data_IF_824654256346
#
_entry.id   IF_824654256346
#
_cell.length_a   1.000
_cell.length_b   1.000
_cell.length_c   1.000
_cell.angle_alpha   90.00
_cell.angle_beta   90.00
_cell.angle_gamma   90.00
#
_symmetry.space_group_name_H-M   'P 1'
#
loop_
_entity.id
_entity.type
_entity.pdbx_description
1 polymer ?
#
# COMPACT_ATOMS: atom_id res chain seq x y z
N UNK A 1 -46.28 -39.37 -1.52
CA UNK A 1 -45.44 -39.07 -2.44
C UNK A 1 -45.09 -37.55 -2.01
N UNK A 2 -43.66 -37.23 -0.94
CA UNK A 2 -43.44 -35.86 -1.28
C UNK A 2 -41.89 -36.53 -0.68
N UNK A 3 -40.67 -36.24 -1.64
CA UNK A 3 -39.38 -36.77 -1.52
C UNK A 3 -38.56 -35.79 -0.65
N UNK A 4 -38.47 -36.72 -0.11
CA UNK A 4 -37.31 -35.85 1.61
C UNK A 4 -35.45 -35.95 0.89
N UNK A 5 -35.32 -35.12 0.49
CA UNK A 5 -33.87 -34.75 -0.27
C UNK A 5 -32.54 -35.17 1.04
N UNK A 6 -32.47 -36.23 0.74
CA UNK A 6 -31.11 -36.54 2.09
C UNK A 6 -29.79 -35.77 1.54
N UNK A 7 -29.42 -34.88 2.28
CA UNK A 7 -27.94 -34.33 2.19
C UNK A 7 -26.95 -35.22 2.94
N UNK A 8 -25.94 -35.99 2.12
CA UNK A 8 -25.11 -36.40 2.90
C UNK A 8 -24.04 -35.64 3.19
N UNK A 9 -23.11 -36.10 4.31
CA UNK A 9 -21.84 -35.38 4.61
C UNK A 9 -21.08 -34.82 4.04
N UNK A 10 -20.75 -33.54 3.82
CA UNK A 10 -19.77 -32.99 3.24
C UNK A 10 -18.63 -33.35 4.09
N UNK A 11 -17.33 -33.86 3.59
CA UNK A 11 -16.36 -33.86 3.78
C UNK A 11 -15.78 -32.24 4.33
N UNK A 12 -15.31 -32.24 5.46
CA UNK A 12 -14.49 -30.70 5.73
C UNK A 12 -13.17 -31.16 5.83
N UNK A 13 -12.41 -30.61 4.75
CA UNK A 13 -11.05 -30.63 4.26
C UNK A 13 -10.10 -30.72 6.31
N UNK A 14 -9.12 -31.84 5.97
CA UNK A 14 -8.17 -31.48 7.41
C UNK A 14 -7.91 -30.09 7.70
N UNK A 15 -8.21 -29.95 8.74
CA UNK A 15 -7.47 -29.15 9.38
C UNK A 15 -6.00 -29.49 10.17
N UNK A 16 -5.10 -29.73 9.44
CA UNK A 16 -3.52 -29.42 9.95
C UNK A 16 -3.62 -28.95 11.33
N UNK A 17 -3.72 -29.51 12.21
CA UNK A 17 -3.39 -28.44 13.75
C UNK A 17 -1.92 -28.27 13.59
N UNK A 18 -1.07 -27.06 14.00
CA UNK A 18 0.20 -27.07 14.17
C UNK A 18 0.04 -26.22 15.55
N UNK A 19 0.52 -26.70 16.40
CA UNK A 19 0.46 -25.63 18.05
C UNK A 19 1.74 -25.04 18.13
N UNK A 20 1.97 -24.07 17.90
CA UNK A 20 3.24 -23.08 18.85
C UNK A 20 2.62 -22.16 19.51
N UNK A 21 2.86 -22.51 20.57
CA UNK A 21 2.36 -21.62 22.11
C UNK A 21 3.53 -20.90 22.51
N UNK A 22 3.67 -19.54 21.77
CA UNK A 22 4.71 -19.02 22.23
C UNK A 22 3.58 -17.05 23.02
N UNK A 23 4.38 -17.21 24.25
CA UNK A 23 3.84 -15.86 25.03
C UNK A 23 2.30 -16.08 25.38
N UNK A 24 1.71 -17.32 25.50
CA UNK A 24 0.34 -17.62 25.57
C UNK A 24 -0.75 -17.18 24.73
N UNK A 25 -0.68 -16.16 23.77
CA UNK A 25 -1.20 -16.38 22.02
C UNK A 25 -1.11 -17.60 21.47
N UNK A 26 -2.10 -18.42 21.25
CA UNK A 26 -2.30 -19.48 20.54
C UNK A 26 -2.24 -19.19 19.38
N UNK A 27 -2.19 -19.81 18.24
CA UNK A 27 -2.23 -19.32 16.93
C UNK A 27 -4.02 -19.43 16.44
N UNK A 28 -4.51 -20.47 17.09
CA UNK A 28 -5.96 -21.20 16.92
C UNK A 28 -6.56 -19.93 17.56
N UNK A 29 -6.46 -19.18 18.52
CA UNK A 29 -7.30 -17.73 19.32
C UNK A 29 -7.21 -16.83 18.37
N UNK A 30 -5.62 -16.64 17.83
CA UNK A 30 -5.46 -15.54 16.82
C UNK A 30 -6.28 -15.58 15.65
N UNK A 31 -6.24 -16.41 14.80
CA UNK A 31 -7.03 -16.85 13.80
C UNK A 31 -8.32 -16.52 14.16
N UNK A 32 -8.90 -16.85 15.30
CA UNK A 32 -10.62 -16.71 15.51
C UNK A 32 -10.90 -15.54 15.73
N UNK A 33 -9.80 -14.51 16.24
CA UNK A 33 -10.19 -13.02 16.75
C UNK A 33 -10.06 -12.53 15.73
N UNK A 34 -8.86 -12.69 14.41
CA UNK A 34 -8.76 -11.80 13.37
C UNK A 34 -10.17 -12.38 12.09
N UNK A 35 -10.39 -13.47 12.42
CA UNK A 35 -12.11 -14.05 11.48
C UNK A 35 -13.47 -13.14 11.79
N UNK A 36 -13.13 -12.67 13.36
CA UNK A 36 -14.37 -11.99 13.73
C UNK A 36 -14.34 -10.58 13.64
N UNK A 37 -13.19 -10.37 13.44
CA UNK A 37 -12.75 -9.10 12.77
C UNK A 37 -13.26 -8.56 11.89
N UNK A 38 -12.55 -9.71 10.97
CA UNK A 38 -13.26 -9.71 9.32
C UNK A 38 -14.73 -9.35 9.18
N UNK A 39 -15.49 -10.39 9.83
CA UNK A 39 -16.90 -10.44 10.08
C UNK A 39 -17.43 -9.19 10.56
N UNK A 40 -16.92 -8.29 11.52
CA UNK A 40 -17.35 -6.62 12.09
C UNK A 40 -17.60 -5.79 10.90
N UNK A 41 -15.77 -5.92 10.30
CA UNK A 41 -15.59 -5.00 9.39
C UNK A 41 -15.53 -4.96 8.02
N UNK A 42 -16.22 -6.65 7.42
CA UNK A 42 -16.61 -6.24 6.51
C UNK A 42 -15.13 -7.39 5.38
N UNK A 43 -16.11 -8.00 4.59
CA UNK A 43 -14.88 -8.20 3.38
C UNK A 43 -14.92 -7.66 2.23
N UNK A 44 -13.70 -8.08 1.16
CA UNK A 44 -13.43 -7.22 0.11
C UNK A 44 -14.57 -7.30 -1.01
N UNK A 45 -14.90 -6.56 -1.50
CA UNK A 45 -15.32 -6.76 -3.09
C UNK A 45 -14.57 -7.26 -4.19
N UNK A 46 -13.65 -7.28 -4.35
CA UNK A 46 -12.46 -7.18 -4.93
C UNK A 46 -10.85 -7.98 -4.71
N UNK A 47 -10.87 -9.16 -5.15
CA UNK A 47 -9.82 -10.09 -4.86
C UNK A 47 -8.86 -8.91 -5.15
N UNK A 48 -8.03 -8.39 -3.82
CA UNK A 48 -6.89 -7.39 -4.06
C UNK A 48 -5.84 -8.65 -4.14
N UNK A 49 -4.94 -8.70 -4.95
CA UNK A 49 -3.98 -10.03 -5.20
C UNK A 49 -2.75 -8.99 -4.57
N UNK A 50 -1.83 -10.34 -3.62
CA UNK A 50 -0.55 -9.95 -2.97
C UNK A 50 0.87 -9.85 -3.73
N UNK A 51 1.58 -8.32 -2.96
CA UNK A 51 2.27 -7.92 -3.61
C UNK A 51 3.20 -9.16 -3.58
N UNK A 52 4.64 -9.51 -4.45
CA UNK A 52 5.67 -10.10 -4.60
C UNK A 52 6.75 -10.19 -3.19
N UNK A 53 7.15 -8.69 -2.97
CA UNK A 53 7.54 -8.48 -1.43
C UNK A 53 6.92 -9.38 -0.32
N UNK A 54 5.14 -9.33 -0.52
CA UNK A 54 4.80 -10.30 0.35
C UNK A 54 4.51 -12.04 0.30
N UNK A 55 4.87 -12.17 -0.91
CA UNK A 55 4.51 -13.52 -1.37
C UNK A 55 6.23 -13.88 -0.77
N UNK A 56 7.13 -13.49 -0.71
CA UNK A 56 8.60 -13.93 -0.01
C UNK A 56 8.15 -13.89 1.40
N UNK A 57 7.98 -12.72 2.00
CA UNK A 57 8.06 -12.45 3.70
C UNK A 57 7.07 -13.01 4.18
N UNK A 58 5.69 -13.53 3.63
CA UNK A 58 5.01 -14.35 4.66
C UNK A 58 5.78 -15.61 5.02
N UNK A 59 6.51 -16.29 4.47
CA UNK A 59 7.55 -17.16 4.72
C UNK A 59 7.99 -17.09 6.35
N UNK A 60 8.00 -17.82 7.08
CA UNK A 60 8.11 -17.55 8.65
C UNK A 60 10.05 -17.13 8.82
N UNK A 61 10.40 -18.06 7.82
CA UNK A 61 12.14 -18.10 7.92
C UNK A 61 12.64 -16.82 7.18
N UNK A 62 11.74 -16.43 6.40
CA UNK A 62 11.91 -15.00 5.72
C UNK A 62 11.97 -13.87 6.62
N UNK A 63 10.79 -13.93 6.70
CA UNK A 63 10.38 -12.98 8.14
C UNK A 63 11.74 -12.78 9.06
N UNK A 64 11.70 -13.83 10.08
CA UNK A 64 13.10 -14.42 10.89
C UNK A 64 14.43 -13.54 10.17
N UNK A 65 14.82 -13.81 8.80
CA UNK A 65 15.99 -13.26 8.30
C UNK A 65 15.90 -12.20 8.12
N UNK A 66 14.53 -11.19 7.88
CA UNK A 66 14.61 -9.73 7.28
C UNK A 66 14.86 -9.28 9.06
N UNK A 67 13.92 -9.74 10.16
CA UNK A 67 13.84 -9.16 11.01
C UNK A 67 15.29 -9.59 11.92
N UNK A 68 15.83 -10.24 11.99
CA UNK A 68 17.24 -10.72 12.47
C UNK A 68 18.27 -9.71 12.09
N UNK A 69 18.19 -9.38 10.37
CA UNK A 69 19.20 -8.51 10.06
C UNK A 69 18.77 -6.42 10.23
N UNK A 70 17.76 -7.01 10.58
CA UNK A 70 17.34 -5.26 10.77
C UNK A 70 17.42 -5.04 12.21
N UNK A 71 17.33 -5.57 13.32
CA UNK A 71 17.76 -5.89 14.60
C UNK A 71 18.67 -5.98 15.42
N UNK A 72 19.77 -6.76 14.25
CA UNK A 72 20.78 -7.30 15.02
C UNK A 72 20.66 -8.12 16.16
N UNK A 73 19.82 -9.00 15.43
CA UNK A 73 19.67 -10.46 16.53
C UNK A 73 19.56 -11.86 15.87
N UNK A 74 19.69 -12.73 16.41
CA UNK A 74 20.08 -14.16 15.99
C UNK A 74 19.36 -15.34 16.23
N UNK A 75 17.95 -14.88 15.83
CA UNK A 75 17.10 -16.04 16.36
C UNK A 75 16.91 -17.22 15.32
N UNK A 76 17.08 -18.22 15.84
CA UNK A 76 17.29 -19.38 14.83
C UNK A 76 16.29 -20.49 14.46
N UNK A 77 14.98 -19.86 15.27
CA UNK A 77 13.96 -20.97 14.90
C UNK A 77 12.60 -20.03 14.44
N UNK A 78 12.41 -20.83 13.17
CA UNK A 78 11.33 -19.81 12.18
C UNK A 78 9.62 -19.99 13.16
N UNK A 79 9.53 -20.81 14.08
CA UNK A 79 8.43 -21.60 14.56
C UNK A 79 8.31 -20.42 15.73
N UNK A 80 9.14 -19.93 15.98
CA UNK A 80 8.61 -18.09 17.12
C UNK A 80 8.34 -17.30 16.61
N UNK A 81 8.17 -17.27 15.48
CA UNK A 81 7.38 -16.42 14.32
C UNK A 81 5.63 -16.86 14.19
N UNK A 82 5.34 -15.67 14.46
CA UNK A 82 3.60 -15.98 14.86
C UNK A 82 3.15 -14.63 13.65
N UNK A 83 2.47 -15.44 12.89
CA UNK A 83 2.21 -14.46 11.42
C UNK A 83 1.04 -13.79 11.90
N UNK A 84 0.72 -12.85 11.97
CA UNK A 84 -0.94 -12.13 12.48
C UNK A 84 -1.31 -11.65 11.60
N UNK A 85 -0.88 -11.41 10.17
CA UNK A 85 -1.11 -10.46 8.90
C UNK A 85 -3.02 -10.90 8.50
N UNK A 86 -3.30 -9.40 8.75
CA UNK A 86 -4.65 -9.54 8.32
C UNK A 86 -5.01 -9.87 7.05
N UNK A 87 -5.06 -11.29 6.68
CA UNK A 87 -5.38 -12.08 5.31
C UNK A 87 -7.22 -11.30 4.75
N UNK A 88 -7.60 -10.69 4.08
CA UNK A 88 -9.00 -10.65 4.09
C UNK A 88 -9.36 -9.70 5.02
N UNK A 89 -8.84 -9.01 5.92
CA UNK A 89 -9.72 -7.97 6.92
C UNK A 89 -9.36 -6.44 6.16
N UNK A 90 -10.39 -5.70 6.01
CA UNK A 90 -11.01 -4.45 5.31
C UNK A 90 -11.03 -3.43 6.48
N UNK A 91 -10.21 -3.02 6.95
CA UNK A 91 -10.34 -1.61 7.37
C UNK A 91 -10.14 -0.52 6.62
N UNK A 92 -11.42 -0.06 6.19
CA UNK A 92 -11.58 1.12 5.27
C UNK A 92 -10.56 0.93 3.92
N UNK A 93 -10.55 -0.11 3.29
CA UNK A 93 -9.80 -0.84 1.74
C UNK A 93 -8.26 -0.83 1.88
N UNK A 94 -7.53 -0.71 3.09
CA UNK A 94 -6.25 -0.62 3.21
C UNK A 94 -5.78 -2.61 3.98
N UNK A 95 -4.97 -3.14 3.09
CA UNK A 95 -4.39 -4.48 3.98
C UNK A 95 -2.57 -3.52 4.15
N UNK A 96 -2.29 -4.05 5.17
CA UNK A 96 -0.78 -4.48 5.50
C UNK A 96 -0.32 -4.76 4.70
N UNK A 97 1.08 -5.22 4.18
CA UNK A 97 2.08 -6.02 3.67
C UNK A 97 2.04 -7.49 4.22
N UNK A 98 2.83 -7.20 5.96
CA UNK A 98 2.99 -8.55 6.32
C UNK A 98 3.08 -7.70 7.87
N UNK A 99 2.49 -8.69 8.61
CA UNK A 99 2.51 -8.14 9.96
C UNK A 99 2.47 -9.71 11.26
N UNK A 100 4.12 -10.13 11.99
CA UNK A 100 4.10 -11.29 12.75
C UNK A 100 4.77 -10.45 14.18
N UNK A 101 4.41 -11.58 15.09
CA UNK A 101 5.03 -11.18 16.53
C UNK A 101 6.07 -12.07 16.46
N UNK A 102 7.29 -11.57 17.08
CA UNK A 102 8.52 -12.72 17.60
C UNK A 102 8.84 -11.82 18.73
N UNK A 103 8.99 -13.06 20.22
CA UNK A 103 9.44 -12.53 21.27
C UNK A 103 7.57 -11.61 21.50
N UNK A 104 8.33 -10.00 22.03
CA UNK A 104 7.15 -9.29 22.48
C UNK A 104 7.40 -8.20 21.70
N UNK A 105 7.65 -8.26 20.67
CA UNK A 105 7.55 -7.17 19.58
C UNK A 105 6.32 -7.80 18.17
N UNK A 106 5.40 -7.04 18.11
CA UNK A 106 4.35 -7.00 16.98
C UNK A 106 5.17 -6.07 15.59
N UNK A 107 5.53 -6.89 14.98
CA UNK A 107 6.37 -5.92 13.70
C UNK A 107 5.50 -6.17 12.47
N UNK A 108 5.34 -4.87 11.74
CA UNK A 108 4.78 -4.66 10.66
C UNK A 108 5.99 -4.06 9.72
N UNK A 109 5.67 -5.07 8.45
CA UNK A 109 6.29 -4.75 7.79
C UNK A 109 5.85 -4.09 6.02
N UNK A 110 5.85 -2.91 6.14
CA UNK A 110 5.80 -2.45 4.63
C UNK A 110 6.38 -2.22 3.25
N UNK A 111 6.18 -2.98 2.20
CA UNK A 111 6.89 -2.30 0.64
C UNK A 111 6.06 -0.75 0.17
N UNK A 112 7.07 -0.11 -0.21
CA UNK A 112 6.36 1.36 -1.04
C UNK A 112 7.22 1.49 -1.90
N UNK A 113 6.92 1.80 -3.22
CA UNK A 113 7.57 2.04 -4.44
C UNK A 113 7.63 3.56 -4.65
N UNK A 114 6.61 4.10 -3.48
CA UNK A 114 6.24 5.86 -3.54
C UNK A 114 6.44 6.18 -2.12
N UNK A 115 6.94 7.66 -2.07
CA UNK A 115 7.36 7.89 -0.83
C UNK A 115 5.73 8.85 -0.26
N UNK A 116 5.45 7.58 0.47
CA UNK A 116 3.99 8.14 1.26
C UNK A 116 4.17 8.91 2.40
N UNK A 117 3.92 9.88 2.80
CA UNK A 117 3.67 10.29 4.43
C UNK A 117 2.60 10.34 5.23
N UNK A 118 1.55 9.62 4.61
CA UNK A 118 0.36 9.30 5.18
C UNK A 118 0.88 7.44 5.86
N UNK A 119 2.22 7.19 6.07
CA UNK A 119 2.15 6.08 6.32
C UNK A 119 2.77 5.97 7.66
N UNK A 120 2.74 6.96 8.69
CA UNK A 120 1.93 6.65 10.06
C UNK A 120 0.49 6.87 10.61
N UNK A 121 0.30 7.28 9.70
CA UNK A 121 -1.34 7.01 10.36
C UNK A 121 -2.22 5.97 9.74
N UNK A 122 -1.50 5.41 8.64
CA UNK A 122 -2.37 3.97 7.98
C UNK A 122 -1.68 2.90 8.75
N UNK A 123 -0.46 2.79 9.19
CA UNK A 123 -0.07 1.82 10.67
C UNK A 123 -0.43 1.69 12.44
N UNK A 124 -1.01 3.29 12.37
CA UNK A 124 -1.73 3.25 13.33
C UNK A 124 -3.60 2.67 13.54
N UNK A 125 -3.70 2.16 12.09
CA UNK A 125 -5.15 2.03 11.81
C UNK A 125 -4.88 0.52 12.02
N UNK A 126 -3.93 0.11 11.22
CA UNK A 126 -3.31 -1.63 11.07
C UNK A 126 -3.41 -1.85 12.45
N UNK A 127 -1.96 -0.84 13.49
CA UNK A 127 -2.17 -1.77 14.67
C UNK A 127 -2.73 -1.94 15.88
N UNK A 128 -3.84 -0.59 15.45
CA UNK A 128 -5.01 -0.50 16.11
C UNK A 128 -5.97 -1.76 16.25
N UNK A 129 -6.21 -2.28 14.59
CA UNK A 129 -7.12 -3.38 14.76
C UNK A 129 -6.44 -4.96 14.99
N UNK A 130 -5.02 -5.44 14.90
CA UNK A 130 -4.31 -6.27 15.79
C UNK A 130 -4.23 -6.46 17.11
N UNK A 131 -4.07 -4.87 17.77
CA UNK A 131 -3.91 -4.75 19.08
C UNK A 131 -5.67 -5.30 19.52
N UNK A 132 -6.35 -4.84 19.11
CA UNK A 132 -8.00 -5.36 19.13
C UNK A 132 -8.10 -6.57 18.88
N UNK A 133 -7.73 -7.66 18.29
CA UNK A 133 -7.72 -8.65 17.62
C UNK A 133 -6.90 -9.43 19.24
N UNK A 134 -5.41 -9.36 19.36
CA UNK A 134 -4.98 -10.07 20.54
C UNK A 134 -5.54 -9.84 21.82
N UNK A 135 -6.56 -8.50 21.81
CA UNK A 135 -6.78 -8.28 23.19
C UNK A 135 -8.52 -8.58 23.56
N UNK A 136 -9.18 -9.49 22.03
CA UNK A 136 -10.59 -9.46 22.23
C UNK A 136 -11.10 -9.96 23.37
N UNK A 137 -10.45 -11.34 24.16
CA UNK A 137 -10.98 -12.07 25.29
C UNK A 137 -10.30 -11.63 26.44
N UNK A 138 -9.65 -10.24 26.34
CA UNK A 138 -9.10 -9.71 27.37
C UNK A 138 -10.03 -9.24 28.30
N UNK A 139 -9.96 -8.77 29.57
CA UNK A 139 -10.79 -8.55 30.61
C UNK A 139 -10.20 -6.66 30.84
N UNK A 140 -10.62 -6.09 29.41
CA UNK A 140 -10.21 -4.67 29.46
C UNK A 140 -10.79 -3.75 30.22
N UNK A 141 -11.96 -3.80 31.33
CA UNK A 141 -12.51 -3.17 32.12
C UNK A 141 -11.85 -3.83 33.55
N UNK A 142 -11.00 -4.87 33.74
CA UNK A 142 -10.39 -5.19 34.86
C UNK A 142 -9.55 -4.27 35.52
N UNK A 143 -8.93 -4.58 36.90
CA UNK A 143 -8.05 -4.02 37.63
C UNK A 143 -6.42 -4.81 37.46
N UNK A 144 -6.36 -5.88 36.12
CA UNK A 144 -4.94 -6.05 35.96
C UNK A 144 -4.52 -5.74 34.55
N UNK A 145 -3.13 -4.71 34.74
CA UNK A 145 -2.87 -4.59 33.42
C UNK A 145 -2.52 -5.67 32.08
N UNK A 146 -3.06 -5.26 30.93
CA UNK A 146 -2.59 -6.35 29.92
C UNK A 146 -1.99 -6.11 28.83
N UNK A 147 -0.47 -7.15 29.18
CA UNK A 147 0.59 -6.93 28.36
C UNK A 147 -0.33 -7.04 26.94
N UNK A 148 0.70 -6.09 25.95
CA UNK A 148 0.64 -5.95 24.93
C UNK A 148 2.01 -6.79 23.76
N UNK A 149 2.24 -6.73 22.58
CA UNK A 149 3.47 -6.55 22.17
C UNK A 149 3.96 -5.24 21.92
N UNK A 150 4.86 -4.73 21.75
CA UNK A 150 5.63 -3.18 21.48
C UNK A 150 5.51 -3.64 19.80
N UNK A 151 4.63 -2.57 19.22
CA UNK A 151 4.80 -2.09 17.87
C UNK A 151 5.92 -1.85 17.44
N UNK A 152 6.51 -2.59 15.84
CA UNK A 152 7.82 -1.92 15.27
C UNK A 152 6.87 -1.86 13.81
N UNK A 153 7.44 -0.33 13.52
CA UNK A 153 6.81 -0.21 11.68
C UNK A 153 7.91 0.07 10.93
N UNK A 154 8.04 -1.15 9.74
CA UNK A 154 9.79 -0.57 8.68
C UNK A 154 8.66 -0.69 7.75
N UNK A 155 9.05 0.11 6.97
CA UNK A 155 8.84 0.55 5.56
C UNK A 155 10.01 0.48 4.45
N UNK A 156 10.61 -0.71 3.33
CA UNK A 156 11.20 -0.66 2.37
C UNK A 156 10.40 -0.23 1.29
N UNK A 157 11.59 0.91 0.83
CA UNK A 157 11.02 1.80 -0.04
C UNK A 157 12.00 1.13 -0.88
N UNK A 158 11.83 0.99 -2.28
CA UNK A 158 12.23 0.79 -3.69
C UNK A 158 11.71 1.73 -4.28
N UNK A 159 11.39 2.68 -4.58
CA UNK A 159 11.08 3.43 -5.82
C UNK A 159 12.04 4.18 -5.82
N UNK A 160 11.46 4.81 -6.96
CA UNK A 160 12.57 5.89 -8.29
C UNK A 160 12.97 7.11 -7.75
N UNK A 161 12.35 8.36 -6.74
CA UNK A 161 12.39 9.16 -6.18
C UNK A 161 13.80 8.95 -5.07
N UNK A 162 14.64 9.59 -5.49
CA UNK A 162 16.02 9.76 -4.56
C UNK A 162 15.64 10.20 -3.06
N UNK A 163 15.27 9.36 -2.31
CA UNK A 163 15.62 9.29 -0.78
C UNK A 163 16.48 8.94 -0.20
N UNK A 164 16.87 9.72 1.15
CA UNK A 164 17.81 9.20 1.80
C UNK A 164 18.32 7.85 2.09
N UNK A 165 19.21 7.30 2.62
CA UNK A 165 19.29 5.68 2.79
C UNK A 165 18.36 5.01 4.14
N UNK A 166 18.13 6.33 4.77
CA UNK A 166 17.32 5.34 5.94
C UNK A 166 16.59 6.88 6.82
N UNK A 167 15.38 6.96 6.63
CA UNK A 167 14.98 8.39 7.72
C UNK A 167 13.46 7.87 8.80
N UNK A 168 12.88 8.70 9.27
CA UNK A 168 11.99 7.77 10.00
C UNK A 168 10.95 9.03 9.78
N UNK A 169 9.80 8.67 9.35
CA UNK A 169 8.42 9.06 9.91
C UNK A 169 7.46 9.26 11.07
N UNK A 170 6.76 10.86 11.34
CA UNK A 170 6.17 10.79 12.51
C UNK A 170 4.70 10.89 12.30
N UNK A 171 3.61 10.55 13.18
CA UNK A 171 2.48 10.38 13.36
C UNK A 171 2.31 12.27 13.61
N UNK A 172 3.15 12.69 14.33
CA UNK A 172 2.55 14.38 14.36
C UNK A 172 2.61 15.01 13.74
N UNK A 173 3.80 14.40 12.37
CA UNK A 173 3.73 15.26 11.13
C UNK A 173 2.45 15.13 10.47
N UNK A 174 1.41 14.70 10.51
CA UNK A 174 -0.09 15.04 9.88
C UNK A 174 -0.61 16.07 11.01
N UNK A 175 -0.50 16.09 12.32
CA UNK A 175 -1.08 16.97 13.03
C UNK A 175 -1.33 18.61 12.39
N UNK A 176 -2.29 19.04 12.23
CA UNK A 176 -2.80 20.52 12.20
C UNK A 176 -2.08 21.51 13.30
N UNK A 177 -2.06 21.21 14.54
CA UNK A 177 -1.25 21.90 15.84
C UNK A 177 -0.43 20.92 16.22
N UNK A 178 0.67 21.11 16.15
CA UNK A 178 1.65 20.43 17.34
C UNK A 178 2.19 20.70 18.60
N UNK A 179 1.87 20.43 19.43
CA UNK A 179 2.16 21.07 21.10
C UNK A 179 3.30 20.16 21.10
N UNK A 180 4.37 20.73 22.14
CA UNK A 180 5.06 20.46 22.63
C UNK A 180 5.38 19.16 23.34
N UNK A 181 4.33 18.45 23.95
CA UNK A 181 4.44 17.68 24.50
C UNK A 181 3.17 16.57 23.45
N UNK A 182 3.32 15.37 23.07
CA UNK A 182 3.08 14.69 22.32
C UNK A 182 2.17 13.66 22.69
N UNK A 183 1.08 13.34 22.87
CA UNK A 183 0.60 12.19 23.96
C UNK A 183 0.00 10.84 22.88
N UNK A 184 0.35 10.80 21.71
CA UNK A 184 0.17 10.11 20.80
C UNK A 184 1.47 10.63 19.53
N UNK A 185 2.32 9.53 19.78
CA UNK A 185 3.15 9.61 18.95
C UNK A 185 3.39 8.15 18.09
N UNK A 186 3.69 7.85 17.27
CA UNK A 186 4.04 6.59 16.08
C UNK A 186 4.80 7.12 15.49
N UNK A 187 6.17 6.29 15.49
CA UNK A 187 7.24 6.66 14.34
C UNK A 187 7.44 5.29 13.42
N UNK A 188 7.83 5.38 11.99
CA UNK A 188 7.85 4.22 10.92
C UNK A 188 9.41 4.57 10.47
N UNK A 189 9.75 3.65 10.75
CA UNK A 189 11.56 3.34 9.94
C UNK A 189 11.47 3.52 8.53
N UNK A 190 12.27 4.16 7.68
CA UNK A 190 11.74 3.69 6.20
C UNK A 190 13.48 3.34 5.75
N UNK A 191 13.56 2.61 4.97
CA UNK A 191 14.60 1.66 4.82
C UNK A 191 14.97 2.10 3.62
N UNK A 192 15.76 2.41 2.87
CA UNK A 192 15.80 2.70 0.96
C UNK A 192 16.63 1.38 1.02
N UNK A 193 16.26 0.80 -0.15
CA UNK A 193 16.30 -0.91 -0.13
C UNK A 193 16.98 -0.78 -1.99
N UNK A 194 16.76 0.52 -2.24
CA UNK A 194 17.63 0.58 -3.94
C UNK A 194 18.80 0.03 -3.62
N UNK A 195 19.42 -0.38 -5.01
CA UNK A 195 20.81 -0.50 -5.29
C UNK A 195 21.74 0.22 -4.74
N UNK A 196 22.69 -0.22 -3.81
CA UNK A 196 24.17 1.28 -3.40
C UNK A 196 23.13 1.86 -2.20
N UNK A 197 22.44 1.78 -1.56
CA UNK A 197 21.98 1.79 -0.18
C UNK A 197 21.37 0.52 1.19
N UNK A 198 21.87 1.13 1.92
CA UNK A 198 22.09 -0.17 3.21
C UNK A 198 22.72 -1.13 3.56
N UNK A 199 24.13 -1.30 1.90
CA UNK A 199 24.28 -2.12 2.20
C UNK A 199 24.96 -3.15 3.25
N UNK A 200 25.04 -2.67 4.37
CA UNK A 200 24.85 -3.44 5.79
C UNK A 200 24.05 -4.40 5.99
N UNK A 201 22.64 -3.67 5.47
CA UNK A 201 21.11 -4.81 5.62
C UNK A 201 21.42 -5.71 4.97
N UNK A 202 21.28 -5.39 3.56
CA UNK A 202 22.01 -6.62 2.38
C UNK A 202 22.69 -7.60 2.37
N UNK A 203 23.79 -7.21 3.40
CA UNK A 203 24.78 -8.34 3.41
C UNK A 203 24.06 -9.20 4.41
N UNK A 204 23.19 -8.64 5.90
CA UNK A 204 22.54 -9.49 6.48
C UNK A 204 21.58 -10.23 6.66
N UNK A 205 20.77 -9.90 5.43
CA UNK A 205 19.84 -10.71 4.76
C UNK A 205 19.84 -11.13 3.31
N UNK A 206 20.11 -12.33 2.77
CA UNK A 206 20.53 -12.68 1.02
C UNK A 206 19.35 -12.58 0.78
N UNK A 207 18.01 -12.90 1.29
CA UNK A 207 16.45 -13.00 0.66
C UNK A 207 16.32 -11.67 0.02
N UNK A 208 16.42 -10.58 1.18
CA UNK A 208 15.81 -9.03 0.74
C UNK A 208 16.79 -8.58 -0.08
N UNK A 209 18.13 -8.83 -0.34
CA UNK A 209 19.21 -8.61 -1.41
C UNK A 209 18.65 -8.91 -2.51
N UNK A 210 18.39 -10.67 -2.45
CA UNK A 210 18.13 -11.20 -4.41
C UNK A 210 16.76 -10.32 -4.67
N UNK A 211 16.05 -10.52 -3.89
CA UNK A 211 14.50 -9.20 -4.09
C UNK A 211 14.79 -8.24 -4.71
N UNK A 212 15.49 -7.49 -3.87
CA UNK A 212 16.18 -5.91 -4.46
C UNK A 212 17.05 -5.99 -5.82
N UNK A 213 17.79 -7.12 -6.17
CA UNK A 213 18.50 -7.14 -7.39
C UNK A 213 17.59 -7.55 -8.50
N UNK A 214 16.05 -8.73 -8.01
CA UNK A 214 15.38 -9.09 -8.78
C UNK A 214 14.36 -7.96 -9.40
N UNK A 215 14.11 -6.60 -8.50
CA UNK A 215 13.50 -5.46 -8.99
C UNK A 215 14.46 -5.03 -9.88
N UNK A 216 15.72 -4.32 -9.53
CA UNK A 216 16.37 -3.61 -10.47
C UNK A 216 16.62 -4.52 -11.58
N UNK A 217 16.70 -5.72 -11.64
CA UNK A 217 16.83 -6.65 -12.89
C UNK A 217 15.65 -6.51 -14.43
N UNK A 218 14.33 -6.20 -13.26
CA UNK A 218 13.04 -6.10 -13.81
C UNK A 218 13.02 -4.66 -14.39
N UNK A 219 13.52 -3.62 -13.67
CA UNK A 219 13.23 -1.76 -14.35
C UNK A 219 14.85 -2.18 -15.74
N UNK A 220 15.78 -3.03 -15.43
CA UNK A 220 16.62 -2.50 -16.19
C UNK A 220 15.89 -3.46 -17.75
N UNK A 221 15.38 -4.55 -17.65
CA UNK A 221 14.73 -4.98 -18.88
C UNK A 221 13.38 -4.24 -19.38
N UNK A 222 12.60 -3.37 -18.87
CA UNK A 222 11.61 -2.55 -18.59
C UNK A 222 11.71 -1.13 -19.62
N UNK A 223 13.45 -0.47 -19.45
CA UNK A 223 13.75 0.51 -20.39
C UNK A 223 14.13 0.00 -21.92
N UNK A 224 13.81 -1.47 -21.95
CA UNK A 224 14.80 -1.66 -23.56
C UNK A 224 13.23 -2.86 -24.26
N UNK A 225 12.42 -3.18 -23.53
CA UNK A 225 11.32 -4.40 -23.73
C UNK A 225 10.06 -4.04 -22.87
N UNK A 226 8.95 -4.29 -23.51
CA UNK A 226 7.46 -4.19 -23.58
C UNK A 226 7.64 -5.11 -21.90
N UNK A 227 6.54 -4.86 -20.55
CA UNK A 227 6.31 -4.96 -20.01
C UNK A 227 6.56 -6.82 -19.74
N UNK A 228 5.66 -7.63 -20.72
CA UNK A 228 5.50 -9.10 -20.64
C UNK A 228 7.05 -9.30 -20.57
N UNK A 229 7.68 -9.06 -21.61
CA UNK A 229 9.06 -9.39 -22.56
C UNK A 229 10.32 -9.32 -21.29
N UNK A 230 9.85 -7.87 -20.96
CA UNK A 230 11.10 -7.42 -19.59
C UNK A 230 11.02 -8.36 -18.64
N UNK A 231 9.95 -8.94 -18.76
CA UNK A 231 9.41 -9.66 -16.97
C UNK A 231 9.88 -11.19 -17.06
N UNK A 232 10.03 -11.24 -18.38
CA UNK A 232 10.35 -13.11 -18.74
C UNK A 232 11.96 -12.84 -18.74
N UNK A 233 12.44 -11.89 -19.45
CA UNK A 233 14.10 -11.76 -19.59
C UNK A 233 14.69 -11.72 -18.09
N UNK A 234 13.93 -10.76 -17.18
CA UNK A 234 14.44 -10.65 -16.12
C UNK A 234 14.62 -12.09 -14.96
N UNK A 235 12.92 -12.84 -15.15
CA UNK A 235 13.00 -14.00 -14.30
C UNK A 235 13.89 -14.62 -14.79
N UNK A 236 14.20 -15.33 -16.31
CA UNK A 236 15.52 -15.70 -16.60
C UNK A 236 16.27 -15.79 -16.17
N UNK A 237 16.96 -14.52 -16.24
CA UNK A 237 18.06 -13.80 -15.93
C UNK A 237 18.59 -14.06 -14.13
N UNK A 238 17.61 -14.25 -13.39
CA UNK A 238 17.25 -13.75 -12.14
C UNK A 238 17.87 -15.76 -11.43
N UNK A 239 16.83 -16.54 -12.19
CA UNK A 239 16.94 -17.86 -12.37
C UNK A 239 18.16 -18.62 -12.50
N UNK A 240 19.26 -18.17 -13.64
CA UNK A 240 20.46 -18.51 -14.62
C UNK A 240 21.46 -18.03 -13.17
N UNK A 241 21.15 -16.28 -12.30
CA UNK A 241 22.39 -15.66 -11.95
C UNK A 241 21.73 -16.43 -10.18
N UNK A 242 21.45 -17.48 -9.81
CA UNK A 242 21.26 -17.83 -8.88
C UNK A 242 19.75 -16.69 -7.70
N UNK A 243 19.40 -15.24 -8.37
CA UNK A 243 18.48 -14.36 -7.68
C UNK A 243 17.39 -15.12 -7.39
N UNK A 244 17.04 -15.35 -6.47
CA UNK A 244 15.31 -15.78 -5.59
C UNK A 244 15.16 -17.05 -6.93
N UNK A 245 16.34 -17.92 -7.53
CA UNK A 245 16.01 -18.55 -8.49
C UNK A 245 14.82 -20.18 -8.15
N UNK A 246 14.93 -20.58 -6.73
CA UNK A 246 13.75 -21.49 -6.06
C UNK A 246 12.55 -21.03 -6.10
N UNK A 247 12.40 -19.56 -5.67
CA UNK A 247 11.29 -18.90 -5.23
C UNK A 247 10.54 -19.16 -7.17
N UNK A 248 11.58 -18.22 -8.15
CA UNK A 248 11.04 -17.63 -9.37
C UNK A 248 10.84 -19.22 -10.25
N UNK A 249 11.56 -19.94 -9.75
CA UNK A 249 11.03 -21.48 -10.46
C UNK A 249 9.73 -21.84 -10.23
N UNK A 250 9.55 -21.79 -8.73
CA UNK A 250 7.84 -22.44 -8.22
C UNK A 250 6.69 -21.69 -8.44
N UNK A 251 6.88 -20.47 -8.40
CA UNK A 251 5.90 -19.19 -8.72
C UNK A 251 6.21 -18.80 -9.99
N UNK A 252 6.73 -19.03 -10.91
CA UNK A 252 6.62 -18.24 -12.13
C UNK A 252 5.78 -17.84 -12.53
N UNK A 253 4.43 -18.46 -12.77
CA UNK A 253 3.14 -18.05 -13.24
C UNK A 253 2.48 -16.78 -12.26
N UNK A 254 2.53 -17.06 -10.97
CA UNK A 254 1.88 -16.09 -10.16
C UNK A 254 2.86 -14.86 -9.80
N UNK A 255 4.14 -14.87 -10.05
CA UNK A 255 4.63 -13.81 -10.27
C UNK A 255 4.85 -12.93 -11.44
N UNK A 256 4.62 -13.69 -12.37
CA UNK A 256 4.12 -13.09 -13.76
C UNK A 256 2.35 -12.12 -13.64
N UNK A 257 1.87 -12.80 -13.15
CA UNK A 257 0.12 -12.63 -13.06
C UNK A 257 0.26 -11.32 -11.86
N UNK A 258 0.97 -11.31 -11.07
CA UNK A 258 1.09 -10.65 -9.94
C UNK A 258 1.92 -9.04 -10.17
N UNK A 259 3.19 -9.15 -10.62
CA UNK A 259 3.47 -8.05 -11.67
C UNK A 259 2.67 -7.03 -12.54
N UNK A 260 2.03 -7.83 -13.27
CA UNK A 260 1.03 -7.75 -14.59
C UNK A 260 0.33 -6.83 -14.28
N UNK A 261 -0.57 -7.11 -12.81
CA UNK A 261 -1.12 -6.45 -12.43
C UNK A 261 -1.13 -5.00 -11.29
N UNK A 262 0.08 -5.20 -10.52
CA UNK A 262 0.55 -4.15 -10.05
C UNK A 262 1.11 -2.61 -10.71
N UNK A 263 1.84 -3.24 -11.93
CA UNK A 263 2.02 -2.30 -13.37
C UNK A 263 0.57 -1.64 -14.00
N UNK A 264 -0.27 -2.58 -13.95
CA UNK A 264 -1.32 -1.51 -14.75
C UNK A 264 -2.10 -0.70 -14.04
N UNK A 265 -1.97 -1.18 -12.21
CA UNK A 265 -2.44 -0.19 -11.88
C UNK A 265 -1.79 1.05 -11.27
N UNK A 266 -0.45 0.53 -11.02
CA UNK A 266 0.25 2.23 -11.16
C UNK A 266 -0.05 3.38 -12.63
N UNK A 267 0.31 2.25 -13.97
CA UNK A 267 -0.05 2.67 -15.13
C UNK A 267 -1.45 4.06 -15.13
N UNK A 268 -2.33 3.37 -14.06
CA UNK A 268 -4.07 3.57 -14.02
C UNK A 268 -3.52 4.98 -13.50
N UNK A 269 -3.19 4.56 -12.27
CA UNK A 269 -2.98 6.24 -11.25
C UNK A 269 -2.20 7.21 -11.89
N UNK A 270 -1.28 6.54 -12.65
CA UNK A 270 -0.48 7.88 -13.54
C UNK A 270 -1.20 8.72 -14.49
N UNK A 271 -1.99 7.60 -15.83
CA UNK A 271 -2.97 8.45 -16.28
C UNK A 271 -4.08 9.38 -15.28
N UNK A 272 -4.59 8.57 -14.39
CA UNK A 272 -5.71 9.36 -13.74
C UNK A 272 -5.06 10.88 -13.34
N UNK A 273 -4.23 10.36 -12.59
CA UNK A 273 -2.95 11.94 -12.47
C UNK A 273 -2.97 12.70 -13.29
N UNK A 274 -2.15 12.40 -14.56
CA UNK A 274 -2.24 13.25 -15.44
C UNK A 274 -3.19 14.34 -16.07
N UNK A 275 -4.44 12.99 -16.44
CA UNK A 275 -6.07 13.60 -16.17
C UNK A 275 -6.43 14.69 -15.47
N UNK A 276 -6.08 14.58 -14.12
CA UNK A 276 -6.86 14.96 -13.10
C UNK A 276 -6.06 16.50 -13.03
N UNK A 277 -4.82 16.30 -13.37
CA UNK A 277 -4.00 17.61 -13.58
C UNK A 277 -3.72 18.65 -14.39
N UNK A 278 -4.62 18.36 -15.82
CA UNK A 278 -4.58 18.85 -16.84
C UNK A 278 -6.26 19.43 -16.89
N UNK A 279 -7.29 18.62 -15.96
CA UNK A 279 -8.68 18.86 -15.39
C UNK A 279 -8.35 20.40 -14.72
N UNK A 280 -7.55 19.97 -13.44
CA UNK A 280 -7.32 21.08 -12.68
C UNK A 280 -6.81 22.43 -13.22
N UNK A 281 -5.94 22.50 -14.27
CA UNK A 281 -5.42 23.49 -15.18
C UNK A 281 -6.79 23.99 -16.18
N UNK A 282 -7.72 23.08 -16.34
CA UNK A 282 -8.71 24.07 -17.58
C UNK A 282 -9.95 24.56 -16.34
N UNK A 283 -10.04 23.83 -15.17
CA UNK A 283 -11.07 24.33 -14.38
C UNK A 283 -10.15 26.17 -13.72
N UNK A 284 -9.00 25.56 -13.52
CA UNK A 284 -8.31 27.23 -12.90
C UNK A 284 -8.12 28.14 -14.08
N UNK A 285 -8.46 27.78 -15.17
CA UNK A 285 -8.63 28.77 -16.60
C UNK A 285 -9.97 29.49 -16.37
N UNK A 286 -10.97 27.96 -16.21
CA UNK A 286 -12.17 29.26 -16.22
C UNK A 286 -12.53 30.47 -15.05
N UNK A 287 -12.34 29.36 -13.89
CA UNK A 287 -12.09 30.65 -13.02
C UNK A 287 -11.37 31.59 -12.89
N UNK A 288 -10.36 31.63 -13.37
CA UNK A 288 -9.55 33.25 -14.07
C UNK A 288 -10.40 33.79 -15.48
N UNK A 289 -10.99 33.52 -16.35
CA UNK A 289 -11.68 33.98 -17.25
C UNK A 289 -12.66 34.30 -16.59
N UNK A 290 -13.54 33.75 -15.53
CA UNK A 290 -14.91 34.43 -14.89
C UNK A 290 -14.45 35.15 -14.04
N UNK A 291 -13.48 35.42 -13.65
CA UNK A 291 -12.93 36.08 -12.21
C UNK A 291 -12.83 37.92 -13.36
N UNK A 292 -12.06 37.89 -14.59
CA UNK A 292 -11.53 38.85 -15.41
C UNK A 292 -12.79 39.60 -16.66
N UNK A 293 -13.65 38.53 -16.86
CA UNK A 293 -15.46 38.60 -17.16
C UNK A 293 -16.05 39.81 -16.29
N UNK A 294 -15.75 39.27 -15.01
CA UNK A 294 -17.06 39.52 -14.02
C UNK A 294 -16.33 40.93 -13.17
N UNK A 295 -14.79 41.34 -13.82
CA UNK A 295 -14.28 42.94 -13.81
C UNK A 295 -14.53 44.12 -15.15
N UNK A 296 -15.36 43.23 -15.79
CA UNK A 296 -15.92 44.00 -16.91
C UNK A 296 -14.51 44.02 -17.98
N UNK A 297 -13.37 43.30 -17.91
CA UNK A 297 -13.00 42.70 -19.39
C UNK A 297 -13.46 42.15 -20.12
N UNK A 298 -12.80 42.54 -21.35
CA UNK A 298 -13.25 42.11 -22.72
C UNK A 298 -12.64 40.69 -23.28
N UNK A 299 -13.36 39.73 -24.16
CA UNK A 299 -12.53 38.99 -24.34
C UNK A 299 -11.29 38.88 -25.11
N UNK A 300 -10.72 39.72 -25.77
CA UNK A 300 -9.82 40.22 -26.40
C UNK A 300 -8.84 40.29 -25.16
N UNK A 301 -8.91 41.33 -24.00
CA UNK A 301 -7.94 41.85 -22.87
C UNK A 301 -8.09 40.02 -22.58
N UNK A 302 -9.13 39.77 -21.91
CA UNK A 302 -8.50 38.38 -21.29
C UNK A 302 -7.55 37.05 -21.64
N UNK A 303 -8.08 37.19 -23.12
CA UNK A 303 -6.93 36.27 -24.11
C UNK A 303 -5.54 36.81 -24.23
N UNK A 304 -5.42 38.17 -23.99
CA UNK A 304 -4.12 38.75 -23.86
C UNK A 304 -3.52 38.66 -22.74
N UNK A 305 -4.45 38.59 -21.60
CA UNK A 305 -4.11 38.70 -20.20
C UNK A 305 -3.82 37.16 -19.46
N UNK A 306 -4.21 36.32 -20.45
CA UNK A 306 -4.04 35.03 -19.83
C UNK A 306 -3.21 34.12 -20.92
N UNK A 307 -2.76 34.63 -22.14
CA UNK A 307 -2.08 34.52 -23.58
C UNK A 307 -3.16 33.00 -23.83
N UNK A 308 -3.92 32.86 -24.09
CA UNK A 308 -5.09 31.89 -24.39
C UNK A 308 -5.85 33.07 -25.59
N UNK A 309 -5.88 31.21 -26.80
CA UNK A 309 -6.67 32.01 -28.16
C UNK A 309 -7.71 32.34 -27.34
N UNK A 310 -8.19 33.60 -28.15
CA UNK A 310 -9.38 34.79 -28.10
C UNK A 310 -10.89 33.55 -28.29
N UNK A 311 -10.92 32.48 -29.02
CA UNK A 311 -12.00 31.52 -29.35
C UNK A 311 -11.92 30.61 -28.74
N UNK A 312 -10.77 30.06 -27.53
CA UNK A 312 -11.18 29.45 -26.33
C UNK A 312 -11.43 30.41 -25.02
N UNK A 313 -11.26 31.74 -25.41
CA UNK A 313 -12.04 32.53 -23.90
C UNK A 313 -13.39 32.52 -24.47
N UNK A 314 -13.28 33.21 -25.88
CA UNK A 314 -14.87 33.40 -26.53
C UNK A 314 -15.88 32.24 -25.43
N UNK A 315 -15.74 31.05 -26.30
CA UNK A 315 -16.46 29.86 -25.65
C UNK A 315 -16.75 29.59 -24.31
N UNK A 316 -15.78 30.10 -23.50
CA UNK A 316 -15.98 30.04 -21.69
C UNK A 316 -16.59 31.00 -21.18
N UNK A 317 -16.37 31.89 -21.79
CA UNK A 317 -16.97 33.77 -21.55
C UNK A 317 -18.82 33.32 -21.59
N UNK A 318 -18.60 32.38 -22.99
CA UNK A 318 -20.29 32.17 -23.45
C UNK A 318 -20.81 31.11 -22.67
N UNK A 319 -20.42 30.37 -22.62
CA UNK A 319 -20.39 28.88 -21.56
C UNK A 319 -21.19 29.55 -20.04
N UNK A 320 -20.09 30.19 -19.36
CA UNK A 320 -20.25 30.96 -17.74
C UNK A 320 -21.50 31.38 -17.39
N UNK A 321 -22.15 31.93 -18.57
CA UNK A 321 -23.12 32.96 -18.47
C UNK A 321 -24.38 31.99 -18.15
N UNK A 322 -24.50 30.59 -18.12
CA UNK A 322 -25.46 29.41 -17.78
C UNK A 322 -25.33 29.63 -16.21
N UNK A 323 -24.13 29.90 -15.69
CA UNK A 323 -24.11 29.18 -14.36
C UNK A 323 -23.75 30.88 -13.84
N UNK A 324 -24.23 31.92 -14.27
CA UNK A 324 -24.73 32.75 -13.57
C UNK A 324 -25.39 33.18 -12.46
N UNK A 325 -25.84 33.65 -10.76
CA UNK A 325 -24.38 34.03 -10.57
C UNK A 325 -23.21 33.33 -9.66
N UNK A 326 -23.21 31.86 -9.69
CA UNK A 326 -22.49 31.02 -8.74
C UNK A 326 -21.07 30.55 -9.52
N UNK A 327 -21.17 30.84 -10.35
CA UNK A 327 -20.45 30.35 -11.92
C UNK A 327 -19.49 28.61 -11.19
N UNK A 328 -20.26 28.12 -11.14
CA UNK A 328 -19.17 27.03 -10.83
C UNK A 328 -18.50 26.43 -11.90
N UNK A 329 -17.37 26.18 -12.04
CA UNK A 329 -15.99 26.44 -12.57
C UNK A 329 -15.66 25.04 -12.72
N UNK A 330 -16.49 24.01 -11.69
CA UNK A 330 -16.63 22.02 -12.16
C UNK A 330 -17.82 22.16 -13.35
N UNK A 331 -18.89 22.84 -13.06
CA UNK A 331 -19.98 22.49 -14.18
C UNK A 331 -19.70 23.00 -14.99
N UNK A 332 -19.06 24.04 -15.21
CA UNK A 332 -18.61 25.02 -16.83
C UNK A 332 -17.23 24.06 -17.64
N UNK A 333 -16.88 23.40 -16.77
CA UNK A 333 -16.00 22.58 -17.26
C UNK A 333 -16.28 21.12 -17.82
N UNK A 334 -17.67 20.36 -17.02
CA UNK A 334 -18.44 19.42 -17.71
C UNK A 334 -18.78 19.99 -18.74
N UNK A 335 -19.69 21.10 -19.15
CA UNK A 335 -20.46 21.45 -20.34
C UNK A 335 -19.40 21.72 -21.72
N UNK A 336 -18.67 22.18 -21.18
CA UNK A 336 -17.25 22.67 -22.00
C UNK A 336 -17.05 21.32 -22.96
N UNK A 337 -16.39 20.17 -21.95
CA UNK A 337 -16.10 19.14 -22.43
C UNK A 337 -17.23 18.44 -23.16
N UNK A 338 -18.68 18.18 -22.62
CA UNK A 338 -19.44 17.90 -23.99
C UNK A 338 -19.71 18.36 -24.94
N UNK A 339 -19.24 19.52 -24.98
CA UNK A 339 -19.59 20.26 -26.20
C UNK A 339 -18.54 20.04 -26.89
N UNK A 340 -17.51 19.75 -26.81
CA UNK A 340 -16.12 19.49 -27.72
C UNK A 340 -16.47 17.83 -28.68
N UNK A 341 -17.12 16.88 -27.85
CA UNK A 341 -17.61 15.81 -27.87
C UNK A 341 -19.11 15.80 -29.05
#
# INVERSE_FOLDING_TARGET
>A
MVNGTKRGPKQLGEIILDTANVNGISTEFLEKSIQRLINILGTPSATYKDRIFRMLVKEKKIALEIYNAINDTHYDNPEDVIITTLENAVYLGMKNDVSFIIGSELVLFEQQSTNNPNMPLRNLFYVTCMLAALTMNTNIYGSKLIRIPEPKFIVFYNGLEELPEQFNMSLSDAYEKKSQDISLELKVKVLNVNRGYNDSLMKKSPTLYQYMMFVDTVRRFQKEYPFEQAMEQAIDECIRTGILSDFLRKSRAEVMRMWLFEYDQEKHIEMEKEESYEDGKREYLITLVVKLKNKGKTVDEIADILEEPVEKIQKICEISENYAPDYDAQKIYQELENSEY
#
